data_IF_479895823954
#
_entry.id   IF_479895823954
#
_cell.length_a   1.000
_cell.length_b   1.000
_cell.length_c   1.000
_cell.angle_alpha   90.00
_cell.angle_beta   90.00
_cell.angle_gamma   90.00
#
_symmetry.space_group_name_H-M   'P 1'
#
loop_
_entity.id
_entity.type
_entity.pdbx_description
1 polymer ?
#
# COMPACT_ATOMS: atom_id res chain seq x y z
N UNK A 1 -0.57 -65.12 -8.30
CA UNK A 1 0.31 -63.93 -7.50
C UNK A 1 0.25 -62.48 -8.40
N UNK A 2 -0.21 -61.59 -7.28
CA UNK A 2 -0.26 -60.23 -7.87
C UNK A 2 1.06 -59.39 -7.74
N UNK A 3 1.38 -58.61 -8.66
CA UNK A 3 2.78 -57.70 -8.77
C UNK A 3 2.02 -56.51 -8.08
N UNK A 4 3.58 -56.18 -7.28
CA UNK A 4 3.31 -54.69 -6.67
C UNK A 4 2.95 -53.32 -7.07
N UNK A 5 1.98 -52.64 -5.88
CA UNK A 5 1.47 -51.07 -6.06
C UNK A 5 2.15 -50.37 -6.73
N UNK A 6 2.39 -49.53 -7.51
CA UNK A 6 2.78 -47.92 -7.74
C UNK A 6 2.52 -46.99 -6.32
N UNK A 7 4.05 -46.40 -5.81
CA UNK A 7 3.98 -45.80 -4.58
C UNK A 7 3.42 -44.31 -5.33
N UNK A 8 2.06 -44.19 -4.96
CA UNK A 8 1.85 -42.27 -5.36
C UNK A 8 2.62 -41.39 -4.36
N UNK A 9 3.17 -40.75 -5.09
CA UNK A 9 4.51 -39.41 -4.40
C UNK A 9 3.34 -38.32 -4.22
N UNK A 10 3.29 -37.50 -2.98
CA UNK A 10 2.86 -36.45 -2.27
C UNK A 10 3.37 -35.36 -3.56
N UNK A 11 2.31 -34.67 -3.82
CA UNK A 11 2.91 -33.15 -5.02
C UNK A 11 3.27 -32.04 -4.21
N UNK A 12 4.41 -31.81 -3.84
CA UNK A 12 4.94 -30.80 -3.13
C UNK A 12 4.09 -29.57 -3.46
N UNK A 13 3.34 -28.90 -2.79
CA UNK A 13 2.68 -27.56 -3.04
C UNK A 13 4.08 -26.75 -2.90
N UNK A 14 3.92 -25.88 -4.17
CA UNK A 14 4.95 -24.74 -4.41
C UNK A 14 4.94 -23.96 -3.45
N UNK A 15 5.21 -23.36 -2.16
CA UNK A 15 5.36 -22.92 -1.11
C UNK A 15 5.69 -21.33 -1.44
N UNK A 16 6.21 -20.78 -2.41
CA UNK A 16 6.72 -19.47 -3.03
C UNK A 16 6.05 -18.53 -3.80
N UNK A 17 5.06 -18.99 -4.64
CA UNK A 17 4.05 -18.31 -4.92
C UNK A 17 2.83 -17.97 -4.44
N UNK A 18 2.87 -17.77 -2.86
CA UNK A 18 1.60 -17.50 -2.34
C UNK A 18 2.10 -16.24 -1.54
N UNK A 19 3.42 -15.97 -1.13
CA UNK A 19 3.63 -14.74 -0.81
C UNK A 19 3.89 -13.56 -1.45
N UNK A 20 4.01 -13.36 -2.99
CA UNK A 20 4.04 -12.35 -3.82
C UNK A 20 2.70 -12.17 -3.88
N UNK A 21 1.38 -12.51 -3.74
CA UNK A 21 0.20 -12.17 -4.29
C UNK A 21 -0.17 -11.61 -2.66
N UNK A 22 0.08 -11.70 -1.48
CA UNK A 22 -0.81 -11.03 -0.12
C UNK A 22 -0.13 -9.10 -0.60
N UNK A 23 0.66 -8.73 -1.05
CA UNK A 23 1.41 -7.38 -1.27
C UNK A 23 -0.20 -6.90 -2.39
N UNK A 24 -0.31 -7.81 -3.05
CA UNK A 24 -0.64 -6.96 -4.09
C UNK A 24 -2.65 -6.76 -3.83
N UNK A 25 -2.88 -7.53 -2.98
CA UNK A 25 -4.61 -7.69 -2.10
C UNK A 25 -4.68 -7.22 -1.09
N UNK A 26 -3.75 -6.43 -0.19
CA UNK A 26 -3.81 -5.74 0.88
C UNK A 26 -4.52 -4.13 0.64
N UNK A 27 -4.83 -3.99 -0.87
CA UNK A 27 -5.33 -2.37 -1.30
C UNK A 27 -6.69 -2.57 -1.16
N UNK A 28 -7.79 -3.81 -1.00
CA UNK A 28 -9.21 -3.87 -1.30
C UNK A 28 -9.75 -4.27 0.07
N UNK A 29 -9.21 -4.67 1.00
CA UNK A 29 -10.01 -5.23 2.28
C UNK A 29 -10.46 -4.62 3.51
N UNK A 30 -9.58 -3.31 3.41
CA UNK A 30 -9.59 -2.45 4.85
C UNK A 30 -11.39 -2.09 5.23
N UNK A 31 -12.39 -2.70 4.73
CA UNK A 31 -13.86 -2.49 5.50
C UNK A 31 -14.77 -3.67 4.98
N UNK A 32 -14.75 -4.49 6.03
CA UNK A 32 -16.18 -5.38 6.34
C UNK A 32 -15.60 -6.47 7.23
N UNK A 33 -15.25 -6.52 8.43
CA UNK A 33 -15.79 -8.02 9.01
C UNK A 33 -16.02 -7.36 10.43
N UNK A 34 -16.38 -7.23 11.34
CA UNK A 34 -16.48 -6.81 13.03
C UNK A 34 -17.05 -8.53 13.06
N UNK A 35 -15.74 -9.57 13.75
CA UNK A 35 -15.92 -10.39 14.68
C UNK A 35 -14.54 -10.23 15.06
N UNK A 36 -14.62 -9.81 16.01
CA UNK A 36 -13.27 -10.64 17.10
C UNK A 36 -13.92 -10.68 18.54
N UNK A 37 -13.93 -11.92 19.09
CA UNK A 37 -14.58 -11.99 20.44
C UNK A 37 -14.18 -11.61 21.34
N UNK A 38 -14.90 -11.34 22.68
CA UNK A 38 -14.13 -11.34 23.65
C UNK A 38 -13.39 -11.76 24.33
N UNK A 39 -11.94 -11.68 24.41
CA UNK A 39 -11.41 -12.27 25.62
C UNK A 39 -10.21 -11.66 26.70
N UNK A 40 -11.16 -12.02 27.99
CA UNK A 40 -10.57 -11.45 29.34
C UNK A 40 -9.11 -10.74 29.82
N UNK A 41 -9.10 -9.48 29.80
CA UNK A 41 -8.09 -8.71 31.01
C UNK A 41 -7.49 -10.03 31.45
N UNK A 42 -5.83 -9.72 31.19
CA UNK A 42 -4.79 -9.75 32.61
C UNK A 42 -3.69 -9.19 32.54
N UNK A 43 -3.70 -8.35 33.22
CA UNK A 43 -2.96 -7.33 33.51
C UNK A 43 -1.27 -8.15 33.11
N UNK A 44 -0.31 -7.61 32.32
CA UNK A 44 0.70 -8.14 32.01
C UNK A 44 1.48 -6.44 32.48
N UNK A 45 2.36 -7.03 33.45
CA UNK A 45 3.60 -6.41 34.41
C UNK A 45 4.23 -5.82 33.04
N UNK A 46 4.98 -4.63 32.99
CA UNK A 46 6.17 -4.34 32.02
C UNK A 46 7.30 -4.66 32.21
N UNK A 47 7.43 -5.90 31.39
CA UNK A 47 8.64 -6.85 30.94
C UNK A 47 9.89 -5.43 30.47
N UNK A 48 10.69 -4.97 31.20
CA UNK A 48 12.18 -4.50 30.41
C UNK A 48 13.22 -5.58 29.97
N UNK A 49 13.02 -6.31 29.23
CA UNK A 49 13.73 -6.83 28.50
C UNK A 49 13.73 -6.41 26.76
N UNK A 50 14.66 -6.44 26.35
CA UNK A 50 15.66 -6.37 24.94
C UNK A 50 15.24 -6.23 24.11
N UNK A 51 14.83 -5.03 23.94
CA UNK A 51 14.73 -4.43 22.89
C UNK A 51 15.61 -4.29 21.59
N UNK A 52 16.73 -4.88 21.61
CA UNK A 52 17.51 -5.13 20.97
C UNK A 52 17.77 -6.17 19.97
N UNK A 53 16.69 -6.71 20.45
CA UNK A 53 16.75 -8.20 19.49
C UNK A 53 15.77 -8.37 17.76
N UNK A 54 14.95 -7.00 18.46
CA UNK A 54 13.73 -6.76 17.24
C UNK A 54 14.32 -5.65 16.23
N UNK A 55 15.63 -6.15 15.67
CA UNK A 55 16.84 -4.97 15.00
C UNK A 55 16.29 -6.16 13.95
N UNK A 56 15.55 -6.38 12.69
CA UNK A 56 15.32 -7.26 11.93
C UNK A 56 16.20 -7.91 10.88
N UNK A 57 16.45 -9.01 11.17
CA UNK A 57 17.53 -9.83 10.21
C UNK A 57 17.31 -9.41 8.49
N UNK A 58 18.56 -8.56 8.04
CA UNK A 58 18.06 -7.80 6.67
C UNK A 58 19.16 -9.22 5.84
N UNK A 59 18.78 -9.39 4.85
CA UNK A 59 18.81 -10.16 3.95
C UNK A 59 20.52 -9.45 3.33
N UNK A 60 21.34 -10.95 3.32
CA UNK A 60 22.45 -10.43 2.60
C UNK A 60 22.65 -10.56 1.20
N UNK A 61 22.76 -8.90 1.13
CA UNK A 61 22.72 -8.61 -0.91
C UNK A 61 23.62 -9.25 -1.12
N UNK A 62 25.07 -10.05 -0.67
CA UNK A 62 26.29 -10.53 -1.33
C UNK A 62 25.91 -12.07 -1.91
N UNK A 63 24.90 -12.01 -0.76
CA UNK A 63 24.51 -13.72 -0.85
C UNK A 63 23.49 -13.96 -1.80
N UNK A 64 22.65 -12.77 -1.72
CA UNK A 64 21.28 -13.16 -2.71
C UNK A 64 22.16 -12.87 -4.15
N UNK A 65 23.24 -11.94 -4.31
CA UNK A 65 23.50 -11.69 -5.63
C UNK A 65 24.52 -13.06 -6.02
N UNK A 66 25.31 -13.49 -5.60
CA UNK A 66 25.99 -14.50 -5.56
C UNK A 66 25.11 -15.40 -5.73
N UNK A 67 23.66 -16.26 -5.00
CA UNK A 67 22.97 -17.41 -5.60
C UNK A 67 22.13 -16.93 -6.59
N UNK A 68 21.65 -15.92 -6.97
CA UNK A 68 21.30 -15.56 -8.34
C UNK A 68 22.13 -15.69 -9.42
N UNK A 69 23.16 -15.44 -9.52
CA UNK A 69 24.82 -15.73 -10.38
C UNK A 69 25.15 -17.18 -10.55
N UNK A 70 24.81 -17.58 -9.26
CA UNK A 70 25.51 -19.14 -9.42
C UNK A 70 24.24 -19.70 -10.04
N UNK A 71 22.51 -19.45 -9.95
CA UNK A 71 22.10 -20.56 -10.37
C UNK A 71 21.84 -20.09 -12.08
N UNK A 72 21.78 -18.90 -12.45
CA UNK A 72 21.62 -18.56 -13.76
C UNK A 72 23.20 -19.15 -14.24
N UNK A 73 23.97 -19.46 -13.76
CA UNK A 73 25.25 -20.62 -14.76
C UNK A 73 25.10 -21.81 -14.71
N UNK A 74 24.25 -22.19 -13.90
CA UNK A 74 23.35 -23.96 -13.77
C UNK A 74 22.46 -23.75 -14.66
N UNK A 75 21.71 -23.08 -15.18
CA UNK A 75 20.79 -22.94 -16.02
C UNK A 75 19.29 -23.13 -15.56
N UNK A 76 19.67 -22.61 -14.19
CA UNK A 76 18.42 -22.55 -13.12
C UNK A 76 17.81 -21.03 -12.95
N UNK A 77 16.38 -20.80 -12.32
CA UNK A 77 16.28 -19.11 -12.04
C UNK A 77 16.93 -18.60 -11.13
N UNK A 78 17.53 -17.34 -10.98
CA UNK A 78 18.50 -16.98 -10.52
C UNK A 78 17.58 -16.01 -9.27
N UNK A 79 16.05 -15.40 -9.94
CA UNK A 79 15.05 -15.26 -9.15
C UNK A 79 14.50 -16.04 -7.85
N UNK A 80 14.39 -17.30 -8.29
CA UNK A 80 14.16 -18.61 -7.47
C UNK A 80 14.98 -18.73 -6.41
N UNK A 81 16.51 -18.74 -7.16
CA UNK A 81 17.15 -18.96 -5.80
C UNK A 81 17.79 -17.87 -4.69
N UNK A 82 17.47 -16.51 -5.29
CA UNK A 82 17.67 -15.16 -4.45
C UNK A 82 16.52 -15.46 -3.43
N UNK A 83 15.50 -15.83 -4.21
CA UNK A 83 14.43 -15.47 -3.20
C UNK A 83 14.41 -16.59 -2.04
N UNK A 84 14.45 -18.27 -2.44
CA UNK A 84 14.96 -18.95 -0.93
C UNK A 84 16.09 -18.47 -0.12
N UNK A 85 17.09 -17.30 -0.31
CA UNK A 85 17.91 -16.72 0.52
C UNK A 85 17.26 -16.17 1.11
N UNK A 86 16.83 -14.90 0.57
CA UNK A 86 15.69 -14.13 1.34
C UNK A 86 14.92 -14.70 2.74
N UNK A 87 14.05 -15.59 1.68
CA UNK A 87 13.48 -16.16 2.53
C UNK A 87 13.99 -16.94 3.78
N UNK A 88 15.85 -17.84 3.98
CA UNK A 88 16.04 -17.80 4.79
C UNK A 88 16.83 -17.30 6.25
N UNK A 89 17.05 -15.62 5.56
CA UNK A 89 17.44 -14.65 6.12
C UNK A 89 16.70 -14.10 7.40
N UNK A 90 14.81 -14.45 7.39
CA UNK A 90 14.10 -14.05 8.35
C UNK A 90 13.78 -12.68 8.08
N UNK A 91 14.27 -11.49 6.91
CA UNK A 91 13.34 -10.50 6.17
C UNK A 91 12.58 -10.78 5.60
N UNK A 92 11.49 -10.47 6.29
CA UNK A 92 9.92 -9.95 6.08
C UNK A 92 9.86 -9.05 5.14
N UNK A 93 10.75 -8.06 5.02
CA UNK A 93 10.51 -6.90 3.92
C UNK A 93 11.12 -7.31 2.89
N UNK A 94 12.11 -7.70 2.27
CA UNK A 94 12.81 -7.91 1.26
C UNK A 94 12.17 -8.38 0.06
N UNK A 95 11.91 -8.49 -0.67
CA UNK A 95 11.30 -9.29 -1.74
C UNK A 95 12.09 -9.05 -3.30
N UNK A 96 11.90 -10.22 -3.58
CA UNK A 96 12.63 -10.89 -4.99
C UNK A 96 11.15 -10.74 -6.29
N UNK A 97 11.32 -9.68 -7.30
CA UNK A 97 10.84 -9.14 -8.38
C UNK A 97 11.74 -9.97 -9.60
N UNK A 98 10.57 -10.78 -11.01
CA UNK A 98 11.47 -10.52 -11.65
C UNK A 98 11.08 -9.59 -12.50
N UNK A 99 11.92 -9.04 -13.69
CA UNK A 99 11.93 -8.14 -14.29
C UNK A 99 10.30 -7.59 -14.59
N UNK A 100 9.96 -8.12 -14.70
CA UNK A 100 8.16 -7.51 -15.31
C UNK A 100 7.28 -7.13 -13.86
N UNK A 101 7.71 -7.94 -13.50
CA UNK A 101 7.19 -7.81 -11.97
C UNK A 101 7.62 -6.49 -11.38
N UNK A 102 8.83 -6.04 -11.41
CA UNK A 102 9.13 -4.93 -10.97
C UNK A 102 9.19 -3.66 -12.09
N UNK A 103 8.71 -4.19 -12.78
CA UNK A 103 7.91 -2.92 -14.10
C UNK A 103 7.07 -2.43 -13.76
N UNK A 104 5.97 -3.61 -13.23
CA UNK A 104 4.56 -3.25 -12.59
C UNK A 104 4.85 -2.43 -11.69
N UNK A 105 5.73 -2.83 -10.60
CA UNK A 105 5.81 -2.30 -9.52
C UNK A 105 6.55 -0.72 -9.58
N UNK A 106 7.19 -0.34 -10.44
CA UNK A 106 7.71 0.78 -10.80
C UNK A 106 6.64 1.39 -11.51
N UNK A 107 5.76 0.99 -11.91
CA UNK A 107 4.49 2.09 -13.23
C UNK A 107 3.45 2.35 -12.16
N UNK A 108 3.37 1.65 -10.79
CA UNK A 108 2.55 1.83 -10.14
C UNK A 108 3.06 2.70 -9.01
N UNK A 109 3.97 2.80 -8.69
CA UNK A 109 5.29 3.64 -8.55
C UNK A 109 4.99 5.76 -9.24
N UNK A 110 5.09 5.27 -9.71
CA UNK A 110 5.02 6.61 -11.02
C UNK A 110 3.49 6.62 -11.03
N UNK A 111 2.50 6.55 -10.15
CA UNK A 111 1.09 6.42 -10.17
C UNK A 111 0.57 5.80 -11.39
N UNK A 112 1.21 5.13 -12.18
CA UNK A 112 0.02 5.04 -13.46
C UNK A 112 -0.06 3.33 -13.46
N UNK A 113 -1.00 2.20 -13.74
CA UNK A 113 -1.28 1.20 -14.05
C UNK A 113 -1.56 0.75 -15.47
N UNK A 114 -1.84 -0.53 -15.47
CA UNK A 114 -2.23 -0.87 -16.98
C UNK A 114 -3.67 -2.01 -15.97
N UNK A 115 -4.74 -1.62 -16.75
CA UNK A 115 -5.94 -1.73 -16.50
C UNK A 115 -7.32 -1.16 -17.20
N UNK A 116 -8.51 -1.55 -16.76
CA UNK A 116 -9.98 -1.11 -17.24
C UNK A 116 -10.52 -0.11 -16.45
N UNK A 117 -9.84 0.27 -15.17
CA UNK A 117 -10.35 1.39 -14.54
C UNK A 117 -11.78 1.36 -13.96
N UNK A 118 -11.77 0.13 -12.94
CA UNK A 118 -12.74 -0.64 -12.26
C UNK A 118 -12.15 -1.12 -10.62
N UNK A 119 -12.94 -0.71 -9.86
CA UNK A 119 -12.62 -0.93 -8.44
C UNK A 119 -13.86 -1.87 -8.27
N UNK A 120 -13.66 -3.17 -7.54
CA UNK A 120 -14.84 -3.86 -6.91
C UNK A 120 -14.54 -4.39 -5.89
N UNK A 121 -15.71 -4.60 -4.85
CA UNK A 121 -15.72 -5.33 -3.89
C UNK A 121 -16.98 -6.22 -3.71
N UNK A 122 -16.61 -7.41 -2.70
CA UNK A 122 -17.76 -8.13 -2.32
C UNK A 122 -18.97 -7.49 -2.07
N UNK A 123 -20.37 -8.04 -2.80
CA UNK A 123 -21.32 -7.61 -1.95
C UNK A 123 -22.21 -9.35 -1.49
N UNK A 124 -22.79 -8.61 -0.47
CA UNK A 124 -23.55 -9.58 0.04
C UNK A 124 -24.27 -10.98 -1.24
N UNK A 125 -24.16 -12.35 -0.59
CA UNK A 125 -24.58 -13.34 -1.18
C UNK A 125 -22.85 -13.62 -1.97
N UNK A 126 -22.56 -13.18 -1.96
CA UNK A 126 -20.76 -13.61 -2.23
C UNK A 126 -20.74 -13.05 -4.28
N UNK A 127 -21.75 -12.35 -4.29
CA UNK A 127 -21.46 -10.90 -5.77
C UNK A 127 -20.56 -10.13 -5.40
N UNK A 128 -19.81 -10.01 -6.89
CA UNK A 128 -18.51 -9.17 -7.17
C UNK A 128 -19.30 -7.73 -7.58
N UNK A 129 -19.42 -6.65 -6.89
CA UNK A 129 -20.18 -5.33 -7.36
C UNK A 129 -19.20 -4.46 -7.93
N UNK A 130 -19.22 -3.64 -8.46
CA UNK A 130 -18.71 -2.22 -8.78
C UNK A 130 -18.42 -1.57 -8.05
N UNK A 131 -17.51 -1.20 -7.36
CA UNK A 131 -17.84 -0.07 -5.95
C UNK A 131 -16.96 1.59 -6.66
N UNK A 132 -16.38 1.85 -7.83
CA UNK A 132 -15.92 2.81 -8.42
C UNK A 132 -15.56 2.93 -9.62
N UNK A 133 -15.72 3.60 -10.38
CA UNK A 133 -15.21 3.60 -12.12
C UNK A 133 -14.55 4.72 -12.01
N UNK A 134 -13.36 4.13 -12.57
CA UNK A 134 -11.82 5.89 -13.17
C UNK A 134 -12.24 6.57 -14.09
N UNK A 135 -13.22 8.03 -13.71
CA UNK A 135 -13.58 8.52 -15.29
C UNK A 135 -12.31 8.98 -15.96
N UNK A 136 -12.90 8.59 -17.50
CA UNK A 136 -11.99 8.56 -18.42
C UNK A 136 -11.26 7.53 -19.22
N UNK A 137 -11.99 6.33 -18.05
CA UNK A 137 -10.62 5.37 -18.14
C UNK A 137 -11.86 4.33 -19.03
N UNK A 138 -11.19 2.99 -19.75
CA UNK A 138 -12.46 2.28 -20.37
C UNK A 138 -13.68 1.20 -20.11
N UNK A 139 -13.49 1.50 -18.69
CA UNK A 139 -14.94 1.20 -18.50
C UNK A 139 -15.35 1.97 -18.03
N UNK A 140 -15.24 3.56 -17.89
CA UNK A 140 -16.18 4.65 -18.20
C UNK A 140 -17.01 5.23 -19.35
N UNK A 141 -16.11 4.91 -20.25
CA UNK A 141 -16.16 4.81 -21.70
C UNK A 141 -17.05 3.54 -22.17
N UNK A 142 -17.11 2.82 -21.72
CA UNK A 142 -18.42 1.66 -21.87
C UNK A 142 -19.39 1.72 -20.89
N UNK A 143 -19.67 2.92 -20.26
CA UNK A 143 -20.97 3.38 -19.28
C UNK A 143 -21.02 2.43 -17.91
N UNK A 144 -19.89 1.76 -17.92
CA UNK A 144 -20.42 1.32 -16.55
C UNK A 144 -19.83 2.24 -15.41
N UNK A 145 -20.95 1.44 -14.28
CA UNK A 145 -21.07 2.34 -12.80
C UNK A 145 -20.81 1.56 -11.56
N UNK A 146 -21.13 2.54 -10.73
CA UNK A 146 -20.81 1.91 -9.58
C UNK A 146 -22.26 1.13 -9.11
N UNK A 147 -22.27 0.29 -8.34
CA UNK A 147 -23.53 -0.72 -8.49
C UNK A 147 -23.78 -1.96 -9.43
N UNK A 148 -23.03 -1.37 -10.50
CA UNK A 148 -23.23 -2.88 -11.29
C UNK A 148 -22.40 -4.15 -10.59
N UNK A 149 -23.07 -5.24 -11.00
CA UNK A 149 -22.34 -6.79 -10.30
C UNK A 149 -21.78 -6.68 -11.42
N UNK A 150 -20.34 -7.61 -11.18
CA UNK A 150 -19.57 -7.87 -12.13
C UNK A 150 -19.88 -9.66 -12.24
N UNK A 151 -20.61 -10.19 -13.34
CA UNK A 151 -20.97 -11.77 -13.12
C UNK A 151 -19.68 -12.63 -13.70
N UNK A 152 -18.66 -12.35 -14.99
CA UNK A 152 -17.64 -12.87 -15.26
C UNK A 152 -16.89 -12.08 -15.68
N UNK A 153 -15.74 -12.49 -15.77
CA UNK A 153 -14.55 -12.01 -16.82
C UNK A 153 -13.66 -12.95 -17.54
N UNK A 154 -13.94 -12.93 -18.75
CA UNK A 154 -13.39 -13.60 -19.54
C UNK A 154 -13.95 -15.00 -19.32
N UNK A 155 -15.80 -14.94 -19.53
CA UNK A 155 -16.03 -16.39 -19.25
C UNK A 155 -15.81 -16.80 -18.08
N UNK A 156 -15.27 -16.47 -17.45
CA UNK A 156 -15.17 -17.18 -15.93
C UNK A 156 -15.92 -16.60 -14.95
N UNK A 157 -16.43 -17.17 -14.39
CA UNK A 157 -17.96 -16.47 -13.67
C UNK A 157 -17.06 -15.63 -12.30
N UNK A 158 -17.74 -14.84 -11.17
CA UNK A 158 -16.70 -14.06 -10.96
C UNK A 158 -17.64 -14.11 -8.79
N UNK A 159 -18.69 -14.58 -9.00
CA UNK A 159 -19.72 -15.18 -7.60
C UNK A 159 -19.04 -15.95 -7.55
N UNK A 160 -18.95 -15.92 -5.49
CA UNK A 160 -18.09 -16.57 -4.64
C UNK A 160 -16.98 -16.62 -4.73
N UNK A 161 -16.09 -15.92 -5.64
CA UNK A 161 -14.84 -15.89 -6.19
C UNK A 161 -13.97 -14.77 -5.45
N UNK A 162 -13.01 -14.89 -4.80
CA UNK A 162 -12.04 -13.61 -3.58
C UNK A 162 -11.79 -12.22 -5.04
N UNK A 163 -12.02 -11.45 -3.96
CA UNK A 163 -12.07 -10.13 -4.99
C UNK A 163 -10.59 -10.22 -5.62
N UNK A 164 -9.87 -10.71 -4.89
CA UNK A 164 -8.23 -10.37 -5.41
C UNK A 164 -8.32 -11.51 -6.77
N UNK A 165 -8.98 -12.39 -7.26
CA UNK A 165 -8.41 -13.43 -7.74
C UNK A 165 -9.42 -12.89 -9.14
N UNK A 166 -10.33 -11.65 -8.91
CA UNK A 166 -11.33 -11.45 -10.19
C UNK A 166 -10.19 -9.96 -10.58
N UNK A 167 -9.80 -9.24 -9.74
CA UNK A 167 -9.14 -8.22 -9.73
C UNK A 167 -7.74 -9.06 -10.83
N UNK A 168 -6.91 -9.82 -10.39
CA UNK A 168 -5.94 -10.63 -11.06
C UNK A 168 -6.68 -10.83 -12.48
N UNK A 169 -7.68 -11.32 -12.74
CA UNK A 169 -8.37 -11.52 -14.28
C UNK A 169 -8.45 -10.25 -14.55
N UNK A 170 -9.38 -9.45 -13.95
CA UNK A 170 -9.18 -8.03 -15.01
C UNK A 170 -8.14 -7.18 -15.38
N UNK A 171 -6.72 -7.29 -14.55
CA UNK A 171 -5.81 -6.96 -14.97
C UNK A 171 -4.99 -7.42 -15.66
N UNK A 172 -5.46 -8.82 -16.18
CA UNK A 172 -4.74 -9.82 -17.35
C UNK A 172 -4.04 -10.67 -16.86
N UNK A 173 -3.46 -10.80 -15.52
CA UNK A 173 -2.44 -11.68 -14.85
C UNK A 173 -2.87 -13.08 -14.76
N UNK A 174 -1.71 -14.23 -15.32
CA UNK A 174 -2.07 -15.32 -15.60
C UNK A 174 -3.21 -15.96 -16.61
N UNK A 175 -3.10 -15.47 -17.75
CA UNK A 175 -3.68 -15.57 -18.92
C UNK A 175 -3.01 -16.82 -19.69
N UNK A 176 -1.51 -16.71 -19.60
CA UNK A 176 -0.60 -17.50 -20.00
C UNK A 176 -0.35 -18.59 -19.36
N UNK A 177 -1.06 -18.89 -17.70
CA UNK A 177 -0.65 -20.04 -17.17
C UNK A 177 0.84 -19.42 -16.41
N UNK A 178 1.40 -18.54 -16.89
CA UNK A 178 2.95 -18.31 -16.22
C UNK A 178 2.15 -17.05 -15.15
N UNK A 179 2.93 -16.99 -13.65
CA UNK A 179 2.88 -16.17 -13.14
C UNK A 179 3.53 -14.67 -13.32
N UNK A 180 3.29 -13.62 -13.33
CA UNK A 180 4.11 -12.54 -12.93
C UNK A 180 4.03 -11.82 -14.61
N UNK A 181 2.70 -12.04 -15.68
CA UNK A 181 3.07 -11.54 -16.84
C UNK A 181 1.62 -10.46 -16.59
N UNK A 182 1.79 -9.39 -16.30
CA UNK A 182 0.94 -8.25 -16.13
C UNK A 182 0.31 -8.48 -18.14
N UNK A 183 -0.98 -8.38 -18.59
CA UNK A 183 -1.42 -7.76 -19.53
C UNK A 183 -0.91 -6.69 -19.97
N UNK A 184 -0.42 -6.62 -21.35
CA UNK A 184 -0.16 -5.23 -22.05
C UNK A 184 -1.49 -4.17 -22.29
N UNK A 185 -0.80 -3.06 -22.53
CA UNK A 185 -2.10 -2.20 -22.76
C UNK A 185 -2.64 -2.39 -24.24
N UNK A 186 -3.79 -2.45 -24.78
CA UNK A 186 -4.80 -2.66 -25.46
C UNK A 186 -4.84 -4.21 -25.88
N UNK A 187 -5.03 -5.04 -24.47
CA UNK A 187 -5.06 -6.26 -24.46
C UNK A 187 -6.49 -6.23 -24.01
N UNK A 188 -7.03 -7.43 -24.33
CA UNK A 188 -8.95 -6.57 -24.61
C UNK A 188 -8.98 -7.67 -23.08
N UNK A 189 -10.54 -7.28 -22.82
CA UNK A 189 -11.10 -8.15 -21.50
C UNK A 189 -12.27 -8.25 -21.27
N UNK A 190 -13.08 -9.91 -21.43
CA UNK A 190 -14.57 -9.63 -21.76
C UNK A 190 -15.23 -9.84 -20.29
N UNK A 191 -16.11 -8.73 -20.32
CA UNK A 191 -17.13 -8.33 -18.82
C UNK A 191 -18.78 -8.79 -18.94
N UNK A 192 -19.48 -9.99 -18.28
CA UNK A 192 -20.34 -9.76 -18.13
C UNK A 192 -20.76 -8.76 -16.68
N UNK A 193 -21.48 -8.53 -16.55
CA UNK A 193 -21.89 -7.34 -16.00
C UNK A 193 -23.97 -7.49 -15.80
N UNK A 194 -24.24 -6.99 -14.87
CA UNK A 194 -25.76 -6.72 -14.75
C UNK A 194 -26.18 -5.33 -13.42
N UNK A 195 -26.92 -5.11 -14.28
CA UNK A 195 -27.49 -3.34 -13.36
C UNK A 195 -29.00 -3.85 -12.95
N UNK A 196 -29.29 -4.08 -12.36
CA UNK A 196 -30.61 -4.72 -11.57
C UNK A 196 -31.08 -6.03 -12.26
N UNK A 197 -32.00 -5.85 -13.02
CA UNK A 197 -32.47 -7.05 -14.24
C UNK A 197 -31.67 -6.91 -15.32
N UNK A 198 -31.24 -5.92 -15.83
CA UNK A 198 -30.53 -5.98 -17.10
C UNK A 198 -29.33 -6.47 -17.22
N UNK A 199 -28.90 -7.58 -18.30
CA UNK A 199 -27.55 -8.12 -18.56
C UNK A 199 -26.65 -7.26 -19.87
N UNK A 200 -25.54 -7.37 -19.76
CA UNK A 200 -24.76 -6.73 -20.54
C UNK A 200 -23.59 -7.02 -20.81
N UNK A 201 -23.43 -7.73 -21.69
CA UNK A 201 -21.77 -7.70 -22.13
C UNK A 201 -21.15 -6.99 -23.15
N UNK A 202 -19.54 -6.77 -22.21
CA UNK A 202 -18.89 -5.58 -22.83
C UNK A 202 -17.29 -5.77 -23.11
N UNK A 203 -16.72 -5.54 -24.31
CA UNK A 203 -15.42 -5.65 -24.58
C UNK A 203 -14.68 -4.89 -23.97
N UNK A 204 -13.94 -4.73 -23.46
CA UNK A 204 -12.74 -3.58 -22.91
C UNK A 204 -11.75 -3.84 -23.33
N UNK A 205 -10.69 -2.87 -23.73
CA UNK A 205 -9.10 -3.00 -23.68
C UNK A 205 -8.32 -2.11 -22.92
N UNK A 206 -7.40 -3.07 -21.62
CA UNK A 206 -6.82 -2.49 -21.05
C UNK A 206 -6.00 -0.97 -21.40
N UNK A 207 -5.81 0.00 -20.56
CA UNK A 207 -5.02 1.44 -20.73
C UNK A 207 -4.27 1.40 -19.76
N UNK A 208 -3.12 2.44 -20.06
CA UNK A 208 -2.23 3.15 -19.02
C UNK A 208 -3.13 4.16 -18.53
N UNK A 209 -3.63 3.95 -17.05
CA UNK A 209 -4.49 5.05 -16.04
C UNK A 209 -3.62 5.39 -15.39
N UNK A 210 -3.97 6.42 -14.59
CA UNK A 210 -2.97 6.89 -13.74
C UNK A 210 -4.10 7.14 -12.61
N UNK A 211 -3.38 6.38 -11.06
CA UNK A 211 -3.64 6.46 -10.12
C UNK A 211 -4.13 7.58 -9.42
N UNK A 212 -5.17 8.28 -9.02
CA UNK A 212 -5.10 9.29 -7.96
C UNK A 212 -4.70 9.05 -6.77
N UNK A 213 -3.55 9.68 -6.49
CA UNK A 213 -3.12 9.74 -5.27
C UNK A 213 -3.46 10.13 -4.18
N UNK A 214 -3.67 11.57 -4.48
CA UNK A 214 -4.48 12.60 -3.48
C UNK A 214 -6.18 13.49 -3.93
N UNK A 215 -6.55 12.99 -3.28
CA UNK A 215 -7.90 13.05 -2.91
C UNK A 215 -8.50 14.19 -2.20
N UNK A 216 -8.73 15.56 -2.78
CA UNK A 216 -8.78 16.71 -1.52
C UNK A 216 -10.65 17.07 -2.31
N UNK A 217 -11.22 16.97 -0.19
CA UNK A 217 -12.96 17.08 -0.60
C UNK A 217 -12.90 18.23 0.57
N UNK A 218 -14.24 19.07 0.04
CA UNK A 218 -14.90 20.02 1.22
C UNK A 218 -16.23 19.44 1.17
N UNK A 219 -16.56 19.16 2.44
CA UNK A 219 -18.04 19.03 2.37
C UNK A 219 -18.67 20.21 2.04
N UNK A 220 -20.08 20.02 0.62
CA UNK A 220 -20.68 21.38 0.33
C UNK A 220 -21.66 21.82 1.41
N UNK A 221 -21.90 23.19 1.26
CA UNK A 221 -22.77 24.02 1.54
C UNK A 221 -22.22 23.54 3.67
N UNK A 222 -21.21 23.38 3.89
CA UNK A 222 -20.37 23.50 5.21
C UNK A 222 -18.96 24.14 5.05
N UNK A 223 -19.30 24.89 6.39
CA UNK A 223 -17.47 26.06 6.62
C UNK A 223 -16.97 24.40 7.41
N UNK A 224 -17.02 23.26 6.91
CA UNK A 224 -16.42 22.35 7.21
C UNK A 224 -14.90 22.16 6.87
N UNK A 225 -13.81 21.74 7.71
CA UNK A 225 -12.38 21.15 7.55
C UNK A 225 -12.41 20.64 6.16
N UNK A 226 -11.17 20.98 5.39
CA UNK A 226 -10.99 20.14 4.34
C UNK A 226 -10.05 19.21 4.48
N UNK A 227 -10.49 17.81 3.71
CA UNK A 227 -10.20 16.71 3.80
C UNK A 227 -8.89 15.98 2.58
N UNK A 228 -7.89 16.28 3.10
CA UNK A 228 -6.72 15.57 1.98
C UNK A 228 -6.46 14.17 2.18
N UNK A 229 -7.24 13.82 1.09
CA UNK A 229 -6.82 11.64 1.43
C UNK A 229 -5.55 11.91 0.84
N UNK A 230 -4.11 11.03 1.07
CA UNK A 230 -2.96 10.20 0.25
C UNK A 230 -3.27 8.85 0.53
N UNK A 231 -3.83 7.97 -0.65
CA UNK A 231 -4.13 6.53 -0.69
C UNK A 231 -2.37 6.14 -0.75
N UNK A 232 -1.33 6.40 -1.59
CA UNK A 232 0.04 6.24 -1.50
C UNK A 232 0.83 7.14 -2.11
N UNK A 233 2.14 7.14 -1.83
CA UNK A 233 2.86 7.99 -2.07
C UNK A 233 3.84 7.69 -3.71
N UNK A 234 3.20 8.14 -5.00
CA UNK A 234 3.30 8.11 -6.01
C UNK A 234 4.08 9.34 -6.44
N UNK A 235 4.87 9.00 -7.83
CA UNK A 235 5.02 9.95 -8.40
C UNK A 235 4.47 11.32 -8.35
N UNK A 236 5.00 12.51 -8.03
CA UNK A 236 4.09 14.05 -8.27
C UNK A 236 3.40 14.01 -7.14
N UNK A 237 3.44 12.95 -5.65
CA UNK A 237 2.33 13.10 -4.84
C UNK A 237 2.59 14.48 -4.09
N UNK A 238 3.64 14.68 -3.67
CA UNK A 238 4.18 16.07 -2.57
C UNK A 238 3.77 17.15 -3.71
N UNK A 239 3.79 17.27 -5.08
CA UNK A 239 3.51 18.81 -5.75
C UNK A 239 1.55 18.46 -5.43
N UNK A 240 1.35 17.49 -5.52
CA UNK A 240 -0.17 17.61 -5.59
C UNK A 240 -0.72 17.59 -4.27
N UNK A 241 0.24 17.31 -3.43
CA UNK A 241 -0.34 17.75 -1.99
C UNK A 241 -0.17 19.20 -1.28
N UNK A 242 1.33 19.48 -2.06
CA UNK A 242 0.91 20.81 -2.15
C UNK A 242 0.23 22.02 -2.98
N UNK A 243 -0.09 21.32 -4.30
CA UNK A 243 -1.23 22.03 -4.38
C UNK A 243 -2.69 22.49 -3.75
N UNK A 244 -3.55 21.09 -3.50
CA UNK A 244 -4.22 20.92 -2.29
C UNK A 244 -4.31 21.94 -1.14
N UNK A 245 -2.79 21.72 -0.32
CA UNK A 245 -2.85 22.67 0.78
C UNK A 245 -2.90 24.27 0.38
N UNK A 246 -2.18 24.69 -0.81
CA UNK A 246 -2.73 25.88 -1.22
C UNK A 246 -3.85 26.07 -1.46
N UNK A 247 -4.90 25.29 -1.52
CA UNK A 247 -6.17 25.51 -2.25
C UNK A 247 -7.06 25.89 -1.15
N UNK A 248 -6.57 25.38 0.04
CA UNK A 248 -6.97 25.81 1.28
C UNK A 248 -7.44 26.92 1.76
N UNK A 249 -8.84 27.20 2.06
CA UNK A 249 -9.10 28.22 2.44
C UNK A 249 -8.67 28.92 3.72
N UNK A 250 -8.04 30.37 4.19
CA UNK A 250 -7.22 30.84 5.26
C UNK A 250 -8.63 30.30 6.53
N UNK A 251 -8.33 29.89 7.43
CA UNK A 251 -8.90 29.53 8.91
C UNK A 251 -9.87 28.45 8.92
N UNK A 252 -9.98 27.88 8.04
CA UNK A 252 -10.72 26.33 8.02
C UNK A 252 -9.51 25.29 7.97
N UNK A 253 -9.86 24.26 8.65
CA UNK A 253 -8.71 23.39 9.14
C UNK A 253 -8.55 22.57 8.65
N UNK A 254 -7.71 21.34 8.03
CA UNK A 254 -7.08 20.53 7.38
C UNK A 254 -7.25 19.39 8.06
N UNK A 255 -7.99 18.08 7.85
CA UNK A 255 -7.88 16.73 7.86
C UNK A 255 -6.67 15.99 7.13
N UNK A 256 -5.15 15.87 7.49
CA UNK A 256 -4.85 14.61 6.56
C UNK A 256 -4.84 13.30 6.95
N UNK A 257 -5.79 12.70 5.79
CA UNK A 257 -6.11 11.16 5.86
C UNK A 257 -5.36 10.44 5.59
N UNK A 258 -4.47 9.63 6.28
CA UNK A 258 -3.36 8.46 5.86
C UNK A 258 -3.42 7.14 5.84
N UNK A 259 -5.09 7.36 6.40
CA UNK A 259 -5.93 5.93 6.81
C UNK A 259 -5.81 4.79 5.31
N UNK A 260 -5.45 3.51 5.81
CA UNK A 260 -5.50 3.08 4.38
C UNK A 260 -3.95 2.93 3.58
N UNK A 261 -3.16 4.11 3.71
CA UNK A 261 -2.00 4.65 2.80
C UNK A 261 -0.94 3.24 3.03
N UNK A 262 -0.67 2.98 2.19
CA UNK A 262 0.20 1.47 1.61
C UNK A 262 1.93 2.10 2.00
N UNK A 263 2.34 2.87 1.98
CA UNK A 263 3.62 3.91 1.53
C UNK A 263 4.04 4.27 0.15
N UNK A 264 5.04 3.96 -0.25
CA UNK A 264 6.01 4.14 -1.65
C UNK A 264 6.92 5.21 -1.73
N UNK A 265 7.10 5.51 -2.59
CA UNK A 265 8.71 6.49 -2.52
C UNK A 265 8.72 7.82 -1.29
N UNK A 266 9.73 7.10 -0.52
CA UNK A 266 10.15 8.23 0.29
C UNK A 266 10.42 9.48 0.18
N UNK A 267 10.93 9.98 -1.07
CA UNK A 267 10.93 11.03 -1.43
C UNK A 267 10.07 11.93 -1.83
N UNK A 268 8.38 11.48 -1.66
CA UNK A 268 7.23 11.81 -2.42
C UNK A 268 6.82 12.77 -0.91
N UNK A 269 7.42 11.25 0.18
CA UNK A 269 6.97 11.34 1.37
C UNK A 269 7.30 12.98 2.17
N UNK A 270 8.77 13.28 1.83
CA UNK A 270 9.57 14.15 1.84
C UNK A 270 8.58 15.31 1.64
N UNK A 271 8.50 15.62 0.29
CA UNK A 271 7.69 16.27 -0.73
C UNK A 271 6.61 16.84 0.22
N UNK A 272 5.64 15.80 0.77
CA UNK A 272 4.31 16.07 1.04
C UNK A 272 4.78 16.79 2.34
N UNK A 273 5.71 16.41 3.59
CA UNK A 273 5.83 16.65 4.51
C UNK A 273 6.04 18.52 4.68
N UNK A 274 7.27 18.71 3.73
CA UNK A 274 7.45 20.19 2.99
C UNK A 274 6.13 20.61 2.73
N UNK A 275 4.85 20.53 2.41
CA UNK A 275 3.64 20.68 2.53
C UNK A 275 3.15 21.80 3.88
N UNK A 276 3.57 21.64 4.56
CA UNK A 276 3.22 21.51 5.99
C UNK A 276 4.26 22.11 7.01
N UNK A 277 5.51 21.77 6.74
CA UNK A 277 7.06 21.98 7.81
C UNK A 277 7.64 23.18 6.81
N UNK A 278 8.30 24.45 7.42
CA UNK A 278 9.09 25.01 7.48
C UNK A 278 10.41 24.70 7.05
N UNK A 279 10.80 23.91 6.75
CA UNK A 279 12.09 23.07 6.51
C UNK A 279 12.14 22.09 7.70
N UNK A 280 13.54 21.65 7.69
CA UNK A 280 14.11 20.78 9.31
C UNK A 280 13.95 19.17 9.10
N UNK A 281 14.27 18.76 10.36
CA UNK A 281 14.57 16.87 9.65
C UNK A 281 12.74 16.12 9.97
N UNK A 282 12.84 15.62 8.89
CA UNK A 282 11.42 14.60 8.68
C UNK A 282 12.10 13.09 8.93
N UNK A 283 13.01 12.98 8.86
CA UNK A 283 13.05 11.42 9.34
C UNK A 283 14.97 11.17 9.07
N UNK A 284 15.47 10.28 9.60
CA UNK A 284 16.84 9.94 9.93
C UNK A 284 16.41 8.33 9.56
N UNK A 285 17.40 7.76 8.90
CA UNK A 285 18.05 6.52 8.60
C UNK A 285 18.94 6.07 8.58
N UNK A 286 19.33 4.53 8.47
CA UNK A 286 20.87 4.00 8.55
C UNK A 286 20.73 2.80 7.64
N UNK A 287 21.88 3.14 6.75
CA UNK A 287 22.73 2.16 5.74
C UNK A 287 23.94 1.89 6.11
N UNK A 288 23.92 1.04 6.29
CA UNK A 288 25.10 0.24 6.47
C UNK A 288 26.08 0.44 7.53
N UNK A 289 25.43 1.04 9.14
CA UNK A 289 26.21 1.88 10.14
C UNK A 289 26.21 3.57 9.62
N UNK A 290 25.77 4.12 8.57
CA UNK A 290 25.94 5.29 8.06
C UNK A 290 24.53 5.56 8.42
N UNK A 291 24.27 6.70 9.19
CA UNK A 291 23.06 7.38 9.20
C UNK A 291 23.15 8.53 8.21
N UNK A 292 21.55 8.39 7.81
CA UNK A 292 21.41 9.50 6.81
C UNK A 292 20.05 10.44 7.14
N UNK A 293 19.85 12.08 6.89
CA UNK A 293 18.80 12.75 7.29
C UNK A 293 18.10 13.06 5.93
N UNK A 294 16.62 13.34 6.08
CA UNK A 294 15.84 13.39 5.43
C UNK A 294 15.04 15.16 6.08
N UNK A 295 15.11 15.76 5.09
CA UNK A 295 14.84 17.40 5.69
C UNK A 295 13.87 17.54 4.57
N UNK A 296 12.95 18.43 5.38
CA UNK A 296 11.52 19.28 3.97
C UNK A 296 12.22 20.62 3.57
N UNK A 297 11.42 20.72 2.68
CA UNK A 297 12.16 22.46 2.06
C UNK A 297 11.62 22.89 2.74
N UNK A 298 11.79 24.97 2.72
CA UNK A 298 11.03 25.52 3.61
C UNK A 298 9.81 26.40 2.74
N UNK A 299 8.99 26.98 3.55
CA UNK A 299 7.54 27.41 2.99
C UNK A 299 6.44 26.52 2.90
N UNK A 300 6.64 25.47 3.58
CA UNK A 300 5.26 25.36 3.77
C UNK A 300 4.17 25.93 4.95
N UNK A 301 2.78 25.34 4.69
CA UNK A 301 1.96 26.01 5.49
C UNK A 301 1.90 26.01 6.87
N UNK A 302 2.65 26.53 7.81
CA UNK A 302 2.40 26.04 9.30
C UNK A 302 1.55 26.51 10.40
N UNK A 303 0.43 27.21 9.91
CA UNK A 303 -0.29 28.20 9.71
C UNK A 303 -1.62 27.44 10.28
N UNK A 304 -2.01 26.58 9.39
CA UNK A 304 -3.18 25.77 8.98
C UNK A 304 -3.24 24.88 10.09
N UNK A 305 -4.32 25.43 11.24
CA UNK A 305 -4.69 23.97 11.85
C UNK A 305 -4.93 22.77 11.41
N UNK A 306 -4.43 21.50 11.81
CA UNK A 306 -4.05 20.57 11.06
C UNK A 306 -3.96 19.23 11.95
N UNK A 307 -5.32 18.49 11.51
CA UNK A 307 -5.37 16.70 12.30
C UNK A 307 -4.76 16.13 11.23
N UNK A 308 -4.01 15.05 11.32
CA UNK A 308 -3.60 13.47 11.07
C UNK A 308 -4.52 12.31 10.89
N UNK A 309 -5.20 12.07 10.26
CA UNK A 309 -5.71 10.52 10.63
C UNK A 309 -4.93 9.61 10.12
N UNK A 310 -4.78 8.18 11.14
CA UNK A 310 -4.33 6.87 10.71
C UNK A 310 -4.83 5.72 11.26
N UNK A 311 -4.39 4.91 10.81
CA UNK A 311 -5.07 3.34 11.32
C UNK A 311 -3.91 2.79 10.75
N UNK A 312 -4.17 0.88 11.30
CA UNK A 312 -3.27 -0.03 11.07
C UNK A 312 -3.08 -0.27 9.93
N UNK A 313 -3.51 0.41 8.86
CA UNK A 313 -3.47 0.48 7.25
C UNK A 313 -2.31 1.37 6.37
N UNK A 314 -2.11 2.33 7.61
CA UNK A 314 -1.11 3.34 7.51
C UNK A 314 0.40 2.57 8.04
N UNK A 315 1.06 2.71 6.41
CA UNK A 315 2.55 2.03 6.40
C UNK A 315 3.31 2.64 5.77
N UNK A 316 4.66 2.48 6.06
CA UNK A 316 6.15 2.93 5.64
C UNK A 316 6.41 4.68 5.59
N UNK A 317 6.01 4.88 4.30
CA UNK A 317 6.17 6.55 4.07
C UNK A 317 5.18 7.02 4.62
N UNK A 318 3.98 6.75 4.81
CA UNK A 318 2.77 7.29 5.56
C UNK A 318 3.24 7.22 7.01
N UNK A 319 3.79 6.04 7.69
CA UNK A 319 4.48 6.45 8.71
C UNK A 319 5.51 7.26 9.22
N UNK A 320 6.49 7.76 8.35
CA UNK A 320 7.53 8.63 8.10
C UNK A 320 6.34 9.66 7.90
N UNK A 321 5.49 10.04 7.31
CA UNK A 321 4.68 11.91 7.44
C UNK A 321 4.14 12.02 8.60
N UNK A 322 3.37 10.93 9.37
CA UNK A 322 2.58 11.08 10.30
C UNK A 322 3.72 11.21 11.51
N UNK A 323 4.48 10.62 11.43
CA UNK A 323 5.59 10.77 12.49
C UNK A 323 6.53 11.86 13.10
N UNK A 324 6.61 12.11 11.47
CA UNK A 324 7.42 13.71 11.56
C UNK A 324 6.66 14.87 11.41
N UNK A 325 5.02 14.89 11.02
CA UNK A 325 4.12 16.00 11.79
C UNK A 325 3.70 16.07 13.18
N UNK A 326 4.00 14.50 13.72
CA UNK A 326 3.77 14.54 15.28
C UNK A 326 5.20 14.76 15.85
N UNK A 327 5.73 14.37 15.64
CA UNK A 327 7.53 14.94 16.64
C UNK A 327 7.92 16.20 16.28
N UNK A 328 7.51 16.61 15.48
CA UNK A 328 7.40 18.71 15.20
C UNK A 328 6.37 19.09 15.53
N UNK A 329 5.45 18.61 16.28
CA UNK A 329 4.30 19.54 16.97
C UNK A 329 3.15 20.25 15.89
N UNK A 330 3.40 19.86 14.86
CA UNK A 330 2.94 20.23 13.15
C UNK A 330 1.44 19.66 13.28
N UNK A 331 0.87 18.93 13.66
CA UNK A 331 -0.27 18.24 13.72
C UNK A 331 -0.63 17.01 14.89
N UNK A 332 -1.95 17.24 15.22
CA UNK A 332 -2.32 16.20 16.01
C UNK A 332 -2.60 14.61 15.40
N UNK A 333 -2.28 14.03 15.66
CA UNK A 333 -2.22 12.22 15.21
C UNK A 333 -3.77 11.78 15.95
N UNK A 334 -4.52 11.05 14.98
CA UNK A 334 -5.79 10.71 15.73
C UNK A 334 -5.91 9.33 14.97
N UNK A 335 -6.41 8.49 15.57
CA UNK A 335 -6.90 7.24 15.47
C UNK A 335 -6.16 6.19 15.45
N UNK A 336 -6.29 4.87 15.38
CA UNK A 336 -5.48 3.52 15.93
C UNK A 336 -3.93 4.03 15.75
N UNK A 337 -2.79 2.82 16.49
CA UNK A 337 -1.68 2.68 15.82
C UNK A 337 -1.40 1.85 14.48
N UNK A 338 -0.61 2.94 13.85
CA UNK A 338 -0.23 2.15 12.18
C UNK A 338 0.90 0.59 12.14
N UNK A 339 0.71 0.50 11.00
CA UNK A 339 0.79 -0.69 11.16
C UNK A 339 2.96 -1.26 10.92
N UNK A 340 3.39 -0.37 11.81
CA UNK A 340 4.96 -1.19 11.89
C UNK A 340 6.34 -1.35 10.93
N UNK A 341 6.00 -0.67 9.61
CA UNK A 341 7.05 -0.93 8.70
C UNK A 341 7.93 0.15 8.79
N UNK A 342 9.10 0.10 9.75
CA UNK A 342 10.32 1.25 9.63
C UNK A 342 11.15 0.76 8.83
N UNK A 343 11.07 -0.13 7.59
CA UNK A 343 12.17 -0.56 7.05
C UNK A 343 12.25 0.31 5.79
N UNK A 344 14.11 0.56 5.08
CA UNK A 344 13.47 0.95 3.77
C UNK A 344 14.71 0.02 3.01
N UNK A 345 13.89 -0.37 1.81
CA UNK A 345 14.60 -1.17 0.59
C UNK A 345 15.45 -0.34 -0.55
N UNK A 346 15.99 -1.00 -1.17
CA UNK A 346 16.76 -0.47 -1.97
C UNK A 346 16.62 -1.69 -2.92
N UNK A 347 16.20 -1.52 -4.53
CA UNK A 347 16.44 -2.30 -5.27
C UNK A 347 18.03 -2.26 -6.04
N UNK A 348 18.23 -3.38 -5.93
CA UNK A 348 19.82 -4.57 -6.66
C UNK A 348 19.03 -5.62 -8.33
N UNK A 349 19.76 -4.92 -9.10
CA UNK A 349 19.09 -5.94 -10.56
C UNK A 349 20.35 -7.19 -10.20
N UNK A 350 19.90 -8.42 -10.34
CA UNK A 350 20.61 -9.56 -10.62
C UNK A 350 20.20 -10.30 -11.79
N UNK A 351 21.70 -10.99 -12.04
CA UNK A 351 22.18 -11.90 -12.84
C UNK A 351 21.11 -12.40 -14.11
N UNK A 352 19.96 -12.31 -13.75
CA UNK A 352 18.53 -13.21 -14.53
C UNK A 352 17.71 -11.95 -14.90
N UNK A 353 18.06 -10.76 -14.95
CA UNK A 353 17.49 -9.15 -15.04
C UNK A 353 16.46 -9.00 -13.90
N UNK A 354 15.72 -10.12 -12.93
CA UNK A 354 15.12 -9.68 -11.96
C UNK A 354 15.92 -8.21 -10.75
N UNK A 355 15.33 -8.33 -10.13
CA UNK A 355 15.20 -7.38 -8.77
C UNK A 355 15.29 -7.93 -7.85
N UNK A 356 16.19 -7.64 -6.55
CA UNK A 356 16.15 -7.90 -5.20
C UNK A 356 15.51 -6.41 -4.50
N UNK A 357 14.33 -6.65 -3.88
CA UNK A 357 13.78 -4.88 -3.16
C UNK A 357 14.76 -5.29 -1.76
N UNK A 358 15.90 -5.12 -1.37
CA UNK A 358 16.35 -6.01 0.12
C UNK A 358 16.39 -4.41 1.07
N UNK A 359 16.17 -5.16 2.25
CA UNK A 359 15.98 -4.35 3.00
C UNK A 359 17.51 -3.13 3.15
N UNK A 360 17.75 -2.24 3.54
CA UNK A 360 19.35 -1.87 3.41
C UNK A 360 19.31 -0.85 4.72
N UNK A 361 18.23 -0.10 5.83
CA UNK A 361 18.25 0.11 6.87
C UNK A 361 16.79 0.23 7.28
N UNK A 362 17.03 0.84 8.56
CA UNK A 362 15.59 1.47 9.12
C UNK A 362 15.48 2.75 9.70
N UNK A 363 14.19 3.73 9.09
CA UNK A 363 13.93 5.12 9.92
C UNK A 363 13.50 5.16 11.02
N UNK A 364 14.05 6.23 11.31
CA UNK A 364 13.74 6.64 12.66
C UNK A 364 12.87 8.31 12.61
N UNK A 365 12.39 8.52 13.42
CA UNK A 365 11.18 9.51 13.44
C UNK A 365 12.38 10.65 13.67
N UNK A 366 11.57 12.22 13.73
CA UNK A 366 12.94 13.27 14.40
C UNK A 366 13.45 13.08 15.51
N UNK A 367 12.21 13.31 16.34
CA UNK A 367 12.74 12.57 17.72
C UNK A 367 13.62 11.07 18.07
N UNK A 368 13.67 10.53 17.66
CA UNK A 368 14.77 9.67 17.51
C UNK A 368 14.00 7.89 17.33
N UNK A 369 12.27 8.28 17.47
CA UNK A 369 11.47 7.12 17.55
C UNK A 369 11.87 5.35 16.61
N UNK A 370 12.22 4.46 16.94
CA UNK A 370 11.96 3.59 16.15
C UNK A 370 10.49 3.53 15.35
N UNK A 371 10.09 3.14 14.43
CA UNK A 371 8.82 2.79 13.66
C UNK A 371 8.77 1.11 13.37
N UNK A 372 9.61 0.46 13.12
CA UNK A 372 9.93 -0.94 12.87
C UNK A 372 9.29 -1.75 13.96
N UNK A 373 8.06 -2.41 13.44
CA UNK A 373 7.55 -3.18 14.56
C UNK A 373 6.29 -2.60 15.50
N UNK A 374 6.65 -1.51 15.79
CA UNK A 374 6.06 -0.65 17.04
C UNK A 374 4.71 0.44 16.14
N UNK A 375 5.09 1.13 15.02
CA UNK A 375 4.24 2.01 14.31
C UNK A 375 4.48 3.07 15.15
N UNK A 376 3.55 4.41 14.67
CA UNK A 376 3.52 5.92 14.81
C UNK A 376 2.39 5.60 15.93
N UNK A 377 2.13 5.66 17.50
CA UNK A 377 1.12 5.47 18.57
C UNK A 377 1.23 7.39 18.32
N UNK A 378 -0.70 6.69 17.97
CA UNK A 378 -1.42 7.70 17.81
C UNK A 378 -1.54 9.14 19.04
N UNK A 379 -1.47 10.14 19.00
CA UNK A 379 -1.78 11.09 20.49
C UNK A 379 -2.99 11.22 20.83
N UNK A 380 -3.98 10.94 20.09
CA UNK A 380 -5.62 10.40 20.59
C UNK A 380 -5.86 8.90 19.98
N UNK A 381 -6.10 8.09 20.40
CA UNK A 381 -6.64 7.07 20.12
C UNK A 381 -7.58 6.79 20.30
N UNK A 382 -8.66 6.33 18.54
CA UNK A 382 -9.37 6.36 18.74
C UNK A 382 -9.92 4.98 17.64
N UNK A 383 -10.96 3.73 18.66
CA UNK A 383 -10.85 2.68 17.30
C UNK A 383 -12.21 3.05 16.13
N UNK A 384 -13.27 3.81 16.93
CA UNK A 384 -14.17 3.88 15.64
C UNK A 384 -14.79 5.53 15.75
N UNK A 385 -14.93 5.97 14.56
CA UNK A 385 -15.45 7.48 14.60
C UNK A 385 -14.21 8.07 14.57
N UNK A 386 -13.16 8.03 14.34
CA UNK A 386 -11.63 8.83 14.42
C UNK A 386 -11.69 9.72 13.74
N UNK A 387 -12.65 10.06 12.57
CA UNK A 387 -12.78 11.55 11.61
C UNK A 387 -13.38 12.74 12.29
N UNK A 388 -14.67 11.73 12.79
CA UNK A 388 -16.06 12.59 14.00
C UNK A 388 -14.54 13.47 15.43
N UNK A 389 -14.27 12.68 16.00
CA UNK A 389 -13.07 12.97 16.79
C UNK A 389 -12.26 13.85 15.94
N UNK A 390 -11.39 13.81 14.99
CA UNK A 390 -10.46 14.90 14.31
C UNK A 390 -11.32 15.80 14.30
N UNK A 391 -12.28 16.41 13.87
CA UNK A 391 -13.21 17.15 13.44
C UNK A 391 -13.17 18.15 14.74
N UNK A 392 -13.69 17.35 15.98
CA UNK A 392 -13.49 18.26 17.24
C UNK A 392 -12.59 19.08 17.83
N UNK A 393 -11.00 17.86 17.57
CA UNK A 393 -10.09 17.96 18.21
C UNK A 393 -9.73 19.32 17.26
N UNK A 394 -9.63 19.70 16.02
CA UNK A 394 -9.73 20.42 14.88
C UNK A 394 -10.40 21.69 15.27
N UNK A 395 -11.50 22.11 15.54
CA UNK A 395 -12.39 22.97 16.07
C UNK A 395 -11.77 23.98 17.33
N UNK A 396 -11.30 23.20 18.61
CA UNK A 396 -10.68 23.44 19.02
C UNK A 396 -9.47 24.00 18.63
N UNK A 397 -8.45 23.79 18.02
CA UNK A 397 -7.16 24.27 17.30
C UNK A 397 -7.41 25.73 16.77
N UNK A 398 -8.44 25.47 15.80
CA UNK A 398 -8.95 27.13 15.61
C UNK A 398 -9.73 27.77 16.13
N UNK A 399 -10.14 27.74 17.46
CA UNK A 399 -11.15 28.69 18.23
C UNK A 399 -9.82 29.22 19.06
N UNK A 400 -8.81 29.69 19.16
CA UNK A 400 -8.06 30.32 19.53
C UNK A 400 -7.18 31.50 19.75
N UNK A 401 -7.57 31.91 18.09
CA UNK A 401 -7.18 33.37 17.73
C UNK A 401 -8.22 34.63 17.56
#
# INVERSE_FOLDING_TARGET
MPGPSAYDRPRRMRRGAALTLIFASLLVTGAATGTWGHRAERAVEPRTADHRAAAGRTADRAAVEAAAAQAVESGTSGSQAAAEVVSRSGDRWSAIYTAGEFEDYQQQLDGAYVGVGLWVRQAAGGWIEVSRVQPGGPAALAGIAAGDRLCAVDGRASRGRPVTEVVARLRGDGKDGRPGHAARIGTRVELDLRRGTRQRHTTLHRARLTARNVTADRPAGTDGPTRIKIAAFGKDTGAEVRRAVRAVAPRTGLLLDLRGNTGGLVTEAVASAAAFLDGGLVATYDVRGRERALYAERGGNTRIPLVVLVDGGTMSAGELLAGALQDRGRAIVVGTPTFGKGSVQMPSELADGSVAELTVGHYRTPSGRVVDGLGIIPDLTVEDGAEKRARTVLSGLGGGA
#
